data_IF_523101187094
#
_entry.id   IF_523101187094
#
_cell.length_a   1.000
_cell.length_b   1.000
_cell.length_c   1.000
_cell.angle_alpha   90.00
_cell.angle_beta   90.00
_cell.angle_gamma   90.00
#
_symmetry.space_group_name_H-M   'P 1'
#
loop_
_entity.id
_entity.type
_entity.pdbx_description
1 polymer ?
#
# COMPACT_ATOMS: atom_id res chain seq x y z
N UNK A 1 -28.55 9.61 -58.00
CA UNK A 1 -28.39 8.68 -56.76
C UNK A 1 -26.87 7.81 -57.17
N UNK A 2 -26.21 8.28 -56.85
CA UNK A 2 -24.61 7.54 -57.00
C UNK A 2 -23.92 7.64 -55.31
N UNK A 3 -23.76 6.76 -54.40
CA UNK A 3 -23.45 6.41 -53.44
C UNK A 3 -21.70 5.89 -53.49
N UNK A 4 -20.72 7.10 -52.97
CA UNK A 4 -19.54 6.90 -52.59
C UNK A 4 -18.90 6.02 -51.50
N UNK A 5 -18.36 4.60 -51.22
CA UNK A 5 -18.20 3.66 -50.48
C UNK A 5 -17.12 4.72 -49.53
N UNK A 6 -16.70 4.94 -48.00
CA UNK A 6 -15.76 5.31 -47.92
C UNK A 6 -15.33 4.34 -46.75
N UNK A 7 -13.88 3.99 -47.21
CA UNK A 7 -13.88 2.41 -46.56
C UNK A 7 -12.89 3.07 -45.06
N UNK A 8 -13.66 2.13 -43.83
CA UNK A 8 -13.25 2.63 -42.67
C UNK A 8 -12.30 1.97 -42.12
N UNK A 9 -10.58 2.72 -42.48
CA UNK A 9 -9.59 1.33 -42.01
C UNK A 9 -9.48 1.57 -40.12
N UNK A 10 -9.64 0.37 -40.07
CA UNK A 10 -9.47 -0.23 -38.57
C UNK A 10 -8.07 0.00 -38.95
N UNK A 11 -7.98 1.18 -37.90
CA UNK A 11 -6.10 1.24 -36.87
C UNK A 11 -6.52 0.47 -35.97
N UNK A 12 -5.30 -0.64 -36.20
CA UNK A 12 -5.16 -1.98 -34.78
C UNK A 12 -4.01 -1.38 -33.85
N UNK A 13 -4.74 -0.66 -32.69
CA UNK A 13 -3.77 -0.76 -31.76
C UNK A 13 -3.07 -1.69 -31.14
N UNK A 14 -2.04 -2.16 -31.40
CA UNK A 14 -1.66 -3.44 -30.59
C UNK A 14 -0.63 -2.63 -29.91
N UNK A 15 -1.45 -2.92 -28.05
CA UNK A 15 -0.73 -2.62 -27.08
C UNK A 15 0.32 -3.49 -26.96
N UNK A 16 1.34 -3.77 -27.05
CA UNK A 16 2.61 -4.55 -26.70
C UNK A 16 2.48 -4.55 -25.01
N UNK A 17 1.73 -4.96 -24.15
CA UNK A 17 2.35 -5.21 -22.42
C UNK A 17 4.08 -5.85 -23.07
N UNK A 18 4.26 -5.11 -22.17
CA UNK A 18 5.83 -5.74 -21.83
C UNK A 18 5.33 -5.92 -20.75
N UNK A 19 5.20 -7.32 -20.42
CA UNK A 19 5.40 -8.13 -19.36
C UNK A 19 6.69 -8.03 -18.59
N UNK A 20 6.91 -7.00 -17.43
CA UNK A 20 7.87 -7.03 -16.50
C UNK A 20 7.64 -8.44 -15.86
N UNK A 21 8.50 -9.42 -16.50
CA UNK A 21 8.64 -10.45 -15.70
C UNK A 21 9.26 -10.55 -14.17
N UNK A 22 8.73 -11.03 -13.47
CA UNK A 22 9.80 -10.81 -12.34
C UNK A 22 10.79 -12.51 -12.69
N UNK A 23 11.63 -11.82 -12.15
CA UNK A 23 13.08 -13.25 -12.11
C UNK A 23 13.17 -13.22 -10.71
N UNK A 24 13.00 -14.10 -10.15
CA UNK A 24 13.59 -14.55 -8.88
C UNK A 24 15.08 -14.52 -8.42
N UNK A 25 15.52 -13.40 -7.75
CA UNK A 25 16.97 -12.89 -7.74
C UNK A 25 17.80 -14.30 -7.02
N UNK A 26 18.86 -14.91 -7.51
CA UNK A 26 19.74 -15.61 -7.27
C UNK A 26 21.15 -14.81 -6.65
N UNK A 27 21.38 -15.63 -5.71
CA UNK A 27 22.08 -14.45 -4.59
C UNK A 27 23.87 -14.48 -5.37
N UNK A 28 23.96 -13.34 -5.78
CA UNK A 28 25.21 -12.34 -6.28
C UNK A 28 25.26 -11.16 -6.17
N UNK A 29 25.59 -10.19 -5.56
CA UNK A 29 25.46 -8.67 -5.36
C UNK A 29 24.40 -8.26 -6.12
N UNK A 30 22.94 -8.09 -6.06
CA UNK A 30 21.98 -7.66 -6.51
C UNK A 30 22.22 -6.09 -7.00
N UNK A 31 21.70 -5.59 -7.81
CA UNK A 31 22.23 -4.09 -8.55
C UNK A 31 21.03 -3.41 -7.15
N UNK A 32 22.06 -2.49 -7.09
CA UNK A 32 21.14 -1.77 -6.65
C UNK A 32 19.56 -1.23 -6.53
N UNK A 33 19.22 -1.50 -7.76
CA UNK A 33 17.98 -0.97 -8.17
C UNK A 33 17.13 -1.86 -7.92
N UNK A 34 17.39 -3.32 -8.12
CA UNK A 34 16.20 -4.62 -7.50
C UNK A 34 16.09 -4.35 -6.16
N UNK A 35 16.86 -3.76 -5.55
CA UNK A 35 16.34 -3.56 -3.82
C UNK A 35 15.93 -2.90 -3.61
N UNK A 36 15.61 -1.35 -4.59
CA UNK A 36 15.00 -0.43 -5.08
C UNK A 36 13.24 -0.88 -5.61
N UNK A 37 12.50 -1.42 -4.62
CA UNK A 37 10.95 -2.23 -5.01
C UNK A 37 10.27 -1.40 -4.01
N UNK A 38 9.39 -0.64 -4.64
CA UNK A 38 8.87 0.26 -4.25
C UNK A 38 7.60 0.80 -4.91
N UNK A 39 6.34 0.56 -4.77
CA UNK A 39 5.14 1.32 -5.55
C UNK A 39 3.94 0.54 -5.06
N UNK A 40 3.08 0.83 -5.46
CA UNK A 40 1.79 -0.09 -5.19
C UNK A 40 1.31 -1.51 -5.54
N UNK A 41 1.41 -2.29 -4.51
CA UNK A 41 1.40 -3.46 -5.05
C UNK A 41 -0.63 -4.05 -5.39
N UNK A 42 -1.24 -2.50 -4.91
CA UNK A 42 -2.92 -2.95 -4.83
C UNK A 42 -3.42 -1.61 -5.65
N UNK A 43 -4.65 -1.37 -6.30
CA UNK A 43 -5.85 -0.51 -5.97
C UNK A 43 -6.92 -0.71 -6.02
N UNK A 44 -7.53 -0.29 -5.22
CA UNK A 44 -8.94 -0.44 -5.07
C UNK A 44 -10.06 0.89 -5.47
N UNK A 45 -10.97 0.73 -5.64
CA UNK A 45 -11.75 1.61 -6.41
C UNK A 45 -13.17 1.52 -5.21
N UNK A 46 -12.73 2.89 -4.56
CA UNK A 46 -13.80 3.22 -3.22
C UNK A 46 -14.98 3.32 -4.05
N UNK A 47 -16.30 3.98 -3.42
CA UNK A 47 -17.47 3.65 -3.64
C UNK A 47 -17.96 5.06 -4.34
N UNK A 48 -17.19 6.38 -4.72
CA UNK A 48 -17.03 7.22 -5.43
C UNK A 48 -16.44 6.53 -7.32
N UNK A 49 -15.78 5.94 -7.05
CA UNK A 49 -15.14 5.27 -7.84
C UNK A 49 -13.49 5.60 -8.61
N UNK A 50 -13.35 6.38 -7.04
CA UNK A 50 -11.70 7.08 -7.25
C UNK A 50 -10.68 5.56 -6.49
N UNK A 51 -9.52 5.29 -7.76
CA UNK A 51 -8.76 4.36 -7.45
C UNK A 51 -8.07 4.90 -6.57
N UNK A 52 -7.63 4.39 -5.36
CA UNK A 52 -6.41 4.33 -4.09
C UNK A 52 -5.66 3.63 -3.89
N UNK A 53 -4.74 3.77 -4.13
CA UNK A 53 -3.36 2.96 -4.56
C UNK A 53 -2.88 2.54 -2.86
N UNK A 54 -2.31 1.45 -3.22
CA UNK A 54 -2.35 0.55 -1.70
C UNK A 54 -1.09 -0.19 -1.96
N UNK A 55 -0.03 -0.34 -0.57
CA UNK A 55 0.99 -1.82 -0.33
C UNK A 55 0.51 -2.37 0.33
N UNK A 56 0.28 -3.63 0.37
CA UNK A 56 -0.58 -5.17 0.46
C UNK A 56 0.54 -5.94 1.17
N UNK A 57 0.96 -6.13 2.54
CA UNK A 57 2.19 -6.77 2.67
C UNK A 57 1.63 -8.17 4.06
N UNK A 58 1.88 -8.91 3.30
CA UNK A 58 1.74 -10.83 4.06
C UNK A 58 2.68 -11.07 5.19
N UNK A 59 2.08 -11.76 5.90
CA UNK A 59 3.39 -12.19 7.21
C UNK A 59 4.39 -12.78 6.36
N UNK A 60 5.39 -12.56 7.48
CA UNK A 60 6.58 -13.57 6.70
C UNK A 60 6.34 -14.94 7.07
N UNK A 61 5.75 -15.97 7.75
CA UNK A 61 5.07 -17.28 7.81
C UNK A 61 3.91 -17.19 7.13
N UNK A 62 3.73 -16.20 5.95
CA UNK A 62 2.17 -16.74 5.54
C UNK A 62 1.90 -18.11 4.57
N UNK A 63 0.39 -18.52 5.33
CA UNK A 63 -0.22 -19.47 5.01
C UNK A 63 -1.31 -18.94 4.14
N UNK A 64 -1.73 -19.51 3.08
CA UNK A 64 -2.78 -19.22 2.33
C UNK A 64 -4.24 -20.08 2.18
N UNK A 65 -3.87 -20.84 3.49
CA UNK A 65 -4.73 -21.64 4.03
C UNK A 65 -5.31 -21.15 5.24
N UNK A 66 -5.07 -20.67 6.27
CA UNK A 66 -4.90 -19.26 7.04
C UNK A 66 -5.79 -18.03 6.68
N UNK A 67 -6.88 -17.77 8.06
CA UNK A 67 -7.49 -16.36 7.43
C UNK A 67 -6.99 -15.50 8.67
N UNK A 68 -6.36 -14.51 8.18
CA UNK A 68 -5.66 -12.99 8.78
C UNK A 68 -6.25 -12.09 9.47
N UNK A 69 -6.22 -10.99 10.88
CA UNK A 69 -6.75 -10.36 10.61
C UNK A 69 -5.84 -9.37 10.28
N UNK A 70 -6.22 -8.38 9.90
CA UNK A 70 -6.06 -7.19 8.81
C UNK A 70 -5.88 -5.86 9.82
N UNK A 71 -4.15 -4.94 9.75
CA UNK A 71 -4.05 -3.59 9.97
C UNK A 71 -3.98 -2.43 8.79
N UNK A 72 -4.98 -1.66 8.95
CA UNK A 72 -4.98 -0.59 7.81
C UNK A 72 -4.43 0.56 8.64
N UNK A 73 -3.14 0.85 7.83
CA UNK A 73 -2.80 2.47 8.20
C UNK A 73 -2.79 3.56 6.73
N UNK A 74 -3.69 4.67 6.72
CA UNK A 74 -3.76 5.50 6.26
C UNK A 74 -2.85 6.61 5.58
N UNK A 75 -2.37 7.41 4.43
CA UNK A 75 -1.85 8.74 4.83
C UNK A 75 -1.32 9.38 3.34
N UNK A 76 -1.62 10.51 4.38
CA UNK A 76 -0.88 11.67 2.53
C UNK A 76 0.52 11.22 2.36
N UNK A 77 1.03 10.61 3.19
CA UNK A 77 2.71 10.05 2.70
C UNK A 77 2.84 9.37 1.95
N UNK A 78 4.43 8.61 1.39
CA UNK A 78 3.89 8.04 0.44
C UNK A 78 3.63 6.13 1.03
N UNK A 79 2.82 6.21 1.61
CA UNK A 79 2.03 4.67 2.58
C UNK A 79 1.79 4.08 1.46
N UNK A 80 1.18 4.34 0.03
CA UNK A 80 0.90 3.57 -1.26
C UNK A 80 2.11 3.08 -1.66
N UNK A 81 3.23 3.60 -1.49
CA UNK A 81 4.36 3.50 -2.34
C UNK A 81 5.73 3.01 -1.77
N UNK A 82 5.76 2.65 -0.16
CA UNK A 82 6.50 1.86 0.67
C UNK A 82 7.62 0.68 0.18
N UNK A 83 8.62 1.04 0.95
CA UNK A 83 9.80 -0.09 0.51
C UNK A 83 8.94 -1.49 1.03
N UNK A 84 9.59 -2.04 0.13
CA UNK A 84 9.10 -3.91 0.04
C UNK A 84 10.09 -4.94 -0.36
N UNK A 85 9.88 -5.47 0.44
CA UNK A 85 10.46 -7.26 0.04
C UNK A 85 9.64 -7.87 -0.63
N UNK A 86 10.63 -9.39 -1.44
CA UNK A 86 9.51 -10.51 -1.57
C UNK A 86 10.01 -11.59 -1.59
N UNK A 87 9.31 -12.47 -0.76
CA UNK A 87 10.14 -13.68 -0.35
C UNK A 87 10.22 -14.66 -1.86
N UNK A 88 10.51 -16.08 -1.17
CA UNK A 88 11.05 -16.85 -2.42
C UNK A 88 9.65 -17.17 -3.51
N UNK A 89 8.50 -16.82 -2.93
CA UNK A 89 7.08 -16.99 -3.76
C UNK A 89 6.65 -16.18 -4.15
N UNK A 90 7.07 -14.40 -4.10
CA UNK A 90 6.69 -13.49 -5.18
C UNK A 90 5.63 -12.95 -3.78
N UNK A 91 5.65 -13.00 -2.84
CA UNK A 91 4.74 -12.05 -1.72
C UNK A 91 5.65 -11.23 -1.00
N UNK A 92 4.64 -9.75 -1.04
CA UNK A 92 4.88 -9.02 -0.60
C UNK A 92 5.13 -9.07 0.71
N UNK A 93 6.47 -8.27 1.23
CA UNK A 93 6.40 -8.14 2.71
C UNK A 93 7.16 -6.69 3.16
N UNK A 94 6.92 -6.25 3.92
CA UNK A 94 6.89 -4.64 4.62
C UNK A 94 8.40 -4.37 5.28
N UNK A 95 9.26 -3.67 4.45
CA UNK A 95 10.19 -3.68 4.87
C UNK A 95 10.27 -2.68 6.55
N UNK A 96 9.53 -1.50 6.56
CA UNK A 96 9.39 -0.54 7.63
C UNK A 96 10.37 0.62 7.40
N UNK A 97 10.90 0.57 5.79
CA UNK A 97 11.64 1.26 5.45
C UNK A 97 11.68 2.08 4.11
N UNK A 98 11.50 3.35 3.99
CA UNK A 98 11.09 3.97 2.89
C UNK A 98 11.96 3.22 1.40
N UNK A 99 11.90 3.89 0.42
CA UNK A 99 12.70 3.67 -0.48
C UNK A 99 14.35 3.77 -0.65
N UNK A 100 14.03 5.32 -0.02
CA UNK A 100 15.43 5.88 0.22
C UNK A 100 16.25 5.18 1.76
N UNK A 101 15.59 4.64 2.72
CA UNK A 101 15.51 4.03 3.76
C UNK A 101 16.36 2.35 3.39
N UNK A 102 15.84 1.41 2.38
CA UNK A 102 16.22 0.48 1.61
C UNK A 102 17.51 0.97 0.83
N UNK A 103 17.67 1.91 0.26
CA UNK A 103 18.94 2.04 -0.79
C UNK A 103 20.05 2.39 0.53
N UNK A 104 19.67 3.02 1.57
CA UNK A 104 20.39 3.32 2.71
C UNK A 104 21.05 1.91 3.51
N UNK A 105 20.19 1.49 3.60
CA UNK A 105 20.48 0.24 4.29
C UNK A 105 21.27 -1.14 3.28
N UNK A 106 21.10 -1.08 2.09
CA UNK A 106 22.11 -1.83 0.89
C UNK A 106 23.44 -0.81 1.07
N UNK A 107 23.46 0.08 1.32
CA UNK A 107 24.42 0.71 1.46
C UNK A 107 25.62 0.69 1.85
N UNK A 108 24.96 0.76 3.36
CA UNK A 108 25.68 0.49 4.52
C UNK A 108 26.23 -1.17 4.54
N UNK A 109 24.74 -2.32 4.31
CA UNK A 109 25.36 -3.46 4.53
C UNK A 109 26.41 -3.67 3.72
N UNK A 110 26.83 -3.09 2.46
CA UNK A 110 27.78 -3.43 1.51
C UNK A 110 29.40 -2.29 1.45
N UNK A 111 29.44 -2.40 2.95
CA UNK A 111 30.76 -1.75 3.50
C UNK A 111 31.11 0.11 3.25
N UNK A 112 29.56 0.30 2.75
CA UNK A 112 29.62 1.85 2.98
C UNK A 112 29.69 2.66 3.89
N UNK A 113 29.38 3.89 4.45
CA UNK A 113 28.83 4.64 5.27
C UNK A 113 28.39 5.75 5.17
N UNK A 114 26.97 5.48 5.54
CA UNK A 114 26.43 7.21 5.17
C UNK A 114 25.35 7.95 6.20
N UNK A 115 25.19 8.60 7.22
CA UNK A 115 23.90 9.22 8.15
C UNK A 115 22.62 8.50 7.18
N UNK A 116 22.10 8.60 8.45
CA UNK A 116 20.23 8.07 8.35
C UNK A 116 19.96 9.18 7.36
N UNK A 117 19.11 8.72 6.34
CA UNK A 117 18.37 9.87 5.27
C UNK A 117 17.34 10.24 6.23
N UNK A 118 16.81 11.64 6.03
CA UNK A 118 15.46 12.24 7.00
C UNK A 118 14.63 10.35 5.87
N UNK A 119 13.86 10.75 6.92
CA UNK A 119 12.47 9.43 6.11
C UNK A 119 13.00 8.74 6.06
N UNK A 120 13.86 8.05 6.34
CA UNK A 120 14.11 6.76 6.43
C UNK A 120 13.70 5.35 6.42
N UNK A 121 12.93 5.63 7.37
CA UNK A 121 11.48 4.45 8.00
C UNK A 121 10.32 5.38 7.21
N UNK A 122 9.72 4.44 6.74
CA UNK A 122 8.06 4.99 6.75
C UNK A 122 7.37 5.44 8.17
N UNK A 123 6.08 5.98 8.04
CA UNK A 123 5.53 6.45 8.93
C UNK A 123 5.36 5.62 10.28
N UNK A 124 5.07 4.65 10.30
CA UNK A 124 4.82 3.32 11.65
C UNK A 124 5.38 1.92 11.15
N UNK A 125 5.97 1.69 10.15
CA UNK A 125 6.17 0.12 9.88
C UNK A 125 7.46 -0.09 10.50
N UNK A 126 8.37 0.91 10.23
CA UNK A 126 9.59 1.18 10.93
C UNK A 126 9.87 0.59 12.36
N UNK A 127 8.82 1.19 13.22
CA UNK A 127 8.87 1.41 14.18
C UNK A 127 7.64 -0.09 14.86
N UNK A 128 6.64 -0.27 14.20
CA UNK A 128 5.79 -1.53 14.62
C UNK A 128 5.34 -2.33 13.54
N UNK A 129 5.85 -2.32 12.65
CA UNK A 129 5.66 -3.66 11.09
C UNK A 129 6.00 -4.67 12.03
N UNK A 130 7.47 -4.95 12.75
CA UNK A 130 8.36 -5.71 13.66
C UNK A 130 7.37 -6.58 14.31
N UNK A 131 6.00 -5.89 14.96
CA UNK A 131 5.06 -6.67 15.65
C UNK A 131 4.20 -7.54 14.58
N UNK A 132 3.67 -6.53 13.71
CA UNK A 132 3.03 -7.17 12.69
C UNK A 132 3.26 -8.48 11.61
N UNK A 133 4.66 -8.89 11.25
CA UNK A 133 5.24 -9.15 10.41
C UNK A 133 5.00 -11.00 10.64
N UNK A 134 4.18 -11.35 11.89
CA UNK A 134 3.87 -12.81 11.80
C UNK A 134 2.77 -12.99 11.72
N UNK A 135 1.69 -12.08 11.72
CA UNK A 135 0.60 -11.94 12.35
C UNK A 135 -0.68 -11.77 11.86
N UNK A 136 -0.54 -10.27 10.75
CA UNK A 136 -1.04 -9.77 10.01
C UNK A 136 -1.52 -9.54 8.78
N UNK A 137 -1.98 -9.24 7.98
CA UNK A 137 -2.21 -8.59 6.68
C UNK A 137 -1.87 -7.18 7.19
N UNK A 138 -0.97 -6.09 6.47
CA UNK A 138 -1.18 -4.99 6.91
C UNK A 138 -1.25 -4.29 5.23
N UNK A 139 -2.00 -3.30 5.36
CA UNK A 139 -2.34 -2.39 4.32
C UNK A 139 -1.67 -1.13 4.38
N UNK A 140 -1.10 -0.45 3.53
CA UNK A 140 -0.75 0.80 3.41
C UNK A 140 -1.54 1.33 2.36
N UNK A 141 -2.67 2.70 2.75
CA UNK A 141 -2.87 2.79 1.69
C UNK A 141 -2.81 4.71 1.30
N UNK A 142 -2.39 4.98 0.35
CA UNK A 142 -2.55 6.76 0.07
C UNK A 142 -3.78 7.16 0.17
N UNK A 143 -3.60 8.31 0.78
CA UNK A 143 -5.05 8.80 0.63
C UNK A 143 -5.66 9.55 -0.42
N UNK A 144 -6.60 9.48 -1.25
CA UNK A 144 -6.86 10.07 -2.18
C UNK A 144 -6.27 11.32 -2.66
N UNK A 145 -6.01 11.49 -4.33
CA UNK A 145 -4.87 12.83 -4.41
C UNK A 145 -3.26 12.97 -4.15
N UNK A 146 -3.30 12.07 -3.61
CA UNK A 146 -1.56 11.46 -2.84
C UNK A 146 -0.69 10.28 -4.05
N UNK A 147 0.26 10.26 -3.61
CA UNK A 147 1.00 9.22 -4.35
C UNK A 147 0.51 8.99 -5.92
N UNK A 148 0.18 7.31 -5.50
CA UNK A 148 -0.63 7.05 -7.27
C UNK A 148 -2.20 6.54 -6.99
N UNK A 149 -2.39 7.55 -5.92
CA UNK A 149 -3.84 7.31 -6.39
C UNK A 149 -4.56 8.75 -6.69
N UNK A 150 -5.99 8.32 -7.50
CA UNK A 150 -6.56 9.09 -8.00
C UNK A 150 -7.14 10.26 -7.46
N UNK A 151 -8.01 11.02 -8.04
CA UNK A 151 -9.05 12.27 -6.89
C UNK A 151 -8.57 13.61 -6.93
N UNK A 152 -8.88 14.22 -5.67
CA UNK A 152 -8.29 15.57 -5.19
C UNK A 152 -7.73 15.39 -3.82
N UNK A 153 -6.88 16.44 -3.89
CA UNK A 153 -6.56 15.70 -2.01
C UNK A 153 -6.81 17.01 -1.66
N UNK A 154 -7.41 16.69 -0.21
CA UNK A 154 -7.89 17.42 0.69
C UNK A 154 -7.72 17.24 2.02
N UNK A 155 -7.13 18.60 3.01
CA UNK A 155 -6.05 18.69 4.44
C UNK A 155 -7.50 17.54 5.30
N UNK A 156 -7.22 16.75 5.69
CA UNK A 156 -8.26 16.46 6.95
C UNK A 156 -9.48 15.68 6.37
N UNK A 157 -10.04 15.86 4.86
CA UNK A 157 -11.06 15.63 4.11
C UNK A 157 -11.43 14.24 4.96
N UNK A 158 -13.30 14.74 5.12
CA UNK A 158 -13.90 13.52 5.57
C UNK A 158 -14.21 12.63 4.69
N UNK A 159 -13.91 12.96 3.07
CA UNK A 159 -13.99 12.02 1.98
C UNK A 159 -13.12 11.51 2.04
N UNK A 160 -11.86 11.52 2.31
CA UNK A 160 -10.47 10.20 2.55
C UNK A 160 -11.02 9.35 4.15
N UNK A 161 -11.87 9.70 4.82
CA UNK A 161 -12.39 9.14 5.69
C UNK A 161 -13.15 8.06 5.84
N UNK A 162 -14.07 8.30 4.54
CA UNK A 162 -15.25 7.58 3.89
C UNK A 162 -14.45 6.21 3.15
N UNK A 163 -13.24 6.69 2.11
CA UNK A 163 -12.30 5.89 1.14
C UNK A 163 -11.92 4.88 2.45
N UNK A 164 -11.32 5.20 3.66
CA UNK A 164 -10.74 4.23 4.39
C UNK A 164 -12.14 3.65 5.16
N UNK A 165 -12.96 4.15 5.71
CA UNK A 165 -14.12 2.81 5.61
C UNK A 165 -14.27 2.23 4.14
N UNK A 166 -14.55 2.64 3.39
CA UNK A 166 -14.76 1.47 2.10
C UNK A 166 -13.67 0.58 1.83
N UNK A 167 -12.62 0.95 2.03
CA UNK A 167 -10.88 -0.17 2.15
C UNK A 167 -11.51 -0.93 3.43
N UNK A 168 -11.81 -0.60 4.42
CA UNK A 168 -12.00 -1.97 5.61
C UNK A 168 -13.30 -2.67 4.95
N UNK A 169 -14.76 -2.21 4.90
CA UNK A 169 -15.28 -3.02 4.79
C UNK A 169 -15.40 -3.70 3.27
N UNK A 170 -15.19 -3.05 2.35
CA UNK A 170 -15.08 -3.67 0.69
C UNK A 170 -14.03 -4.30 0.52
N UNK A 171 -13.29 -3.94 0.91
CA UNK A 171 -11.85 -4.43 0.08
C UNK A 171 -11.02 -5.64 1.15
N UNK A 172 -10.98 -4.88 2.26
CA UNK A 172 -10.53 -6.47 3.51
C UNK A 172 -11.31 -7.00 3.85
N UNK A 173 -12.78 -6.95 4.14
CA UNK A 173 -13.55 -7.69 4.47
C UNK A 173 -14.61 -8.69 3.13
N UNK A 174 -15.32 -7.27 2.51
CA UNK A 174 -15.65 -8.55 1.39
C UNK A 174 -15.48 -9.24 -0.10
N UNK A 175 -13.76 -7.91 -0.78
CA UNK A 175 -13.28 -8.81 -1.38
C UNK A 175 -12.31 -9.71 -1.35
N UNK A 176 -12.75 -10.87 -1.32
CA UNK A 176 -12.03 -12.23 -1.68
C UNK A 176 -11.29 -11.89 -2.97
N UNK A 177 -10.91 -11.10 -3.61
CA UNK A 177 -10.01 -11.40 -5.13
C UNK A 177 -8.69 -11.46 -4.88
N UNK A 178 -8.19 -10.97 -2.72
CA UNK A 178 -6.84 -10.66 -2.64
C UNK A 178 -6.44 -12.11 -2.36
N UNK A 179 -5.44 -12.87 -2.94
CA UNK A 179 -4.51 -14.47 -2.51
C UNK A 179 -4.77 -14.77 -0.58
N UNK A 180 -5.05 -14.00 -0.20
CA UNK A 180 -4.81 -13.91 1.77
C UNK A 180 -6.86 -13.71 1.74
N UNK A 181 -6.93 -14.53 2.48
CA UNK A 181 -8.37 -14.63 3.35
C UNK A 181 -8.35 -13.64 4.79
N UNK A 182 -9.15 -12.64 4.76
CA UNK A 182 -9.43 -12.02 5.66
C UNK A 182 -10.66 -12.93 6.85
N UNK A 183 -10.19 -12.44 8.21
CA UNK A 183 -10.79 -13.01 9.57
C UNK A 183 -11.89 -11.97 9.80
N UNK A 184 -12.17 -10.91 9.37
CA UNK A 184 -13.16 -9.56 9.25
C UNK A 184 -12.85 -8.91 10.60
N UNK A 185 -11.33 -9.19 11.18
CA UNK A 185 -11.29 -8.45 12.18
C UNK A 185 -10.29 -7.27 11.52
N UNK A 186 -10.51 -5.62 11.67
CA UNK A 186 -9.36 -5.07 11.16
C UNK A 186 -8.94 -4.00 12.39
N UNK A 187 -8.08 -3.95 12.41
CA UNK A 187 -7.14 -2.65 13.21
C UNK A 187 -6.63 -1.52 12.18
N UNK A 188 -6.72 -0.17 12.83
CA UNK A 188 -5.81 0.82 12.38
C UNK A 188 -4.57 1.48 13.49
N UNK A 189 -3.66 1.42 12.77
CA UNK A 189 -2.42 2.49 12.92
C UNK A 189 -2.15 3.59 12.62
N UNK A 190 -1.66 4.69 13.46
CA UNK A 190 -1.23 5.55 12.55
C UNK A 190 -0.52 6.28 13.37
N UNK A 191 0.83 7.32 13.23
CA UNK A 191 0.92 8.76 13.61
C UNK A 191 1.48 10.04 13.17
N UNK A 192 0.89 11.16 13.76
CA UNK A 192 0.71 12.14 12.70
C UNK A 192 -0.24 12.14 11.37
N UNK A 193 -0.10 12.13 10.68
CA UNK A 193 -0.93 12.31 9.38
C UNK A 193 -1.90 10.68 9.64
N UNK A 194 -1.56 10.36 9.40
CA UNK A 194 -1.96 8.55 9.30
C UNK A 194 -2.58 8.43 11.01
N UNK A 195 -2.69 9.19 11.99
CA UNK A 195 -3.03 9.03 13.03
C UNK A 195 -4.35 9.99 13.31
N UNK A 196 -4.09 11.26 12.34
CA UNK A 196 -5.45 12.17 12.46
C UNK A 196 -6.49 11.62 11.31
N UNK A 197 -5.88 10.82 10.08
CA UNK A 197 -6.77 9.83 9.03
C UNK A 197 -7.25 8.91 9.46
N UNK A 198 -6.72 7.89 10.45
CA UNK A 198 -7.35 6.79 11.45
C UNK A 198 -8.58 7.37 12.19
N UNK A 199 -8.30 8.76 12.75
CA UNK A 199 -9.48 9.32 14.17
C UNK A 199 -10.44 9.09 13.09
N UNK A 200 -9.90 10.50 11.93
CA UNK A 200 -11.48 10.07 11.02
C UNK A 200 -12.06 9.24 10.70
N UNK A 201 -11.46 7.65 10.07
CA UNK A 201 -11.87 6.60 9.81
C UNK A 201 -12.69 5.74 10.83
N UNK A 202 -12.30 5.93 12.25
CA UNK A 202 -12.83 5.47 12.96
C UNK A 202 -14.06 6.13 13.71
N UNK A 203 -14.83 7.69 12.82
CA UNK A 203 -15.56 8.00 12.85
C UNK A 203 -16.76 7.80 12.41
N UNK A 204 -16.53 7.01 11.08
CA UNK A 204 -17.16 6.72 10.03
C UNK A 204 -17.91 5.28 10.75
N UNK A 205 -17.28 4.43 12.17
CA UNK A 205 -17.84 3.35 12.87
C UNK A 205 -18.34 2.07 11.68
N UNK A 206 -16.65 1.63 11.02
CA UNK A 206 -16.71 0.54 10.47
C UNK A 206 -17.02 -0.35 11.43
N UNK A 207 -18.03 -1.73 10.75
CA UNK A 207 -18.83 -3.05 11.83
C UNK A 207 -17.35 -3.87 11.89
N UNK A 208 -16.26 -3.54 11.23
CA UNK A 208 -15.50 -4.59 11.36
C UNK A 208 -13.93 -3.87 12.17
N UNK A 209 -14.17 -2.79 12.43
CA UNK A 209 -13.06 -2.36 13.00
C UNK A 209 -13.18 -2.41 14.59
N UNK A 210 -12.07 -3.34 15.22
CA UNK A 210 -12.16 -3.97 16.08
C UNK A 210 -11.14 -3.13 17.20
N UNK A 211 -9.86 -2.33 16.72
CA UNK A 211 -9.08 -1.47 17.65
C UNK A 211 -8.39 -0.40 16.57
N UNK A 212 -8.00 0.61 17.38
CA UNK A 212 -7.23 1.97 16.84
C UNK A 212 -6.19 2.16 17.73
N UNK A 213 -4.69 2.30 17.48
CA UNK A 213 -3.93 2.66 18.13
C UNK A 213 -3.36 4.28 16.72
N UNK A 214 -3.63 5.61 17.99
CA UNK A 214 -2.97 6.42 16.47
C UNK A 214 -2.40 7.63 17.67
N UNK A 215 -1.35 7.80 17.16
CA UNK A 215 -1.26 9.39 18.00
C UNK A 215 -0.46 10.50 17.27
N UNK A 216 0.30 11.06 17.46
CA UNK A 216 0.45 12.54 16.81
C UNK A 216 -1.04 13.51 16.07
N UNK A 217 -1.41 13.06 17.01
CA UNK A 217 -2.87 14.09 16.46
C UNK A 217 -2.29 15.65 16.79
N UNK A 218 -3.50 16.03 15.65
CA UNK A 218 -3.21 17.92 16.24
C UNK A 218 -4.49 17.83 16.60
N UNK A 219 -5.20 17.94 18.20
CA UNK A 219 -6.02 17.86 18.84
C UNK A 219 -6.00 19.61 19.33
N UNK A 220 -7.48 20.24 18.83
CA UNK A 220 -7.80 21.69 18.87
C UNK A 220 -6.94 22.61 17.70
N UNK A 221 -7.73 23.12 16.90
CA UNK A 221 -7.89 23.90 15.89
C UNK A 221 -8.87 25.34 15.90
#
# INVERSE_FOLDING_TARGET
MSRVPVRRALVAFSLLAAGLGFRPATAADPNPLDALQGGPTDYFNVSDGTSIAMTVCYPDNYDPSASYPAILEMAGYENGSQGLAFDANGHPHCTGFTTLGQLHNWFVDNGGSAPDPPLATDSDEGAMGKYFHDHYVVIHASVRGTGCSAGEFDLFSQRSAMDGYDIIEHYIVDNTQHPWRSNGKVGIIGHSYSGITGTFITEQQPPHLVAASVSGLVDDL
#
